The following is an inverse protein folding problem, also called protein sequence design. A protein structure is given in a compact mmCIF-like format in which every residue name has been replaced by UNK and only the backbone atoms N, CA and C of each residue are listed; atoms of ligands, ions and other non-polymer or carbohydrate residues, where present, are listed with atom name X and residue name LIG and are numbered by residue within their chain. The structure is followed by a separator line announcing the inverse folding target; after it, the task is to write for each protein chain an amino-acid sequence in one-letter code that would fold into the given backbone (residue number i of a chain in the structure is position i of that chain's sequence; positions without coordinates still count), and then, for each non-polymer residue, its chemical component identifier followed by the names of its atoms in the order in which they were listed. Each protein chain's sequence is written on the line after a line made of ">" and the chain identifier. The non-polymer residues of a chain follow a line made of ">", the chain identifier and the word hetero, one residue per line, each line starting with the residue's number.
data_IF_680061783100
#
_entry.id   IF_680061783100
#
_cell.length_a   1.000
_cell.length_b   1.000
_cell.length_c   1.000
_cell.angle_alpha   90.00
_cell.angle_beta   90.00
_cell.angle_gamma   90.00
#
_symmetry.space_group_name_H-M   'P 1'
#
loop_
_entity.id
_entity.type
_entity.pdbx_description
1 polymer ?
#
# COMPACT_ATOMS: atom_id res chain seq x y z
N UNK A 1 4.58 -9.87 -4.65
CA UNK A 1 4.03 -8.90 -3.48
C UNK A 1 3.38 -9.44 -2.38
N UNK A 2 2.82 -8.23 -1.61
CA UNK A 2 2.57 -8.14 -0.19
C UNK A 2 0.67 -7.77 -0.29
N UNK A 3 0.03 -8.47 0.17
CA UNK A 3 -1.21 -8.60 0.06
C UNK A 3 -1.73 -8.97 1.53
N UNK A 4 -1.95 -8.69 2.63
CA UNK A 4 -2.55 -9.01 3.92
C UNK A 4 -3.95 -9.89 3.81
N UNK A 5 -3.68 -11.02 4.60
CA UNK A 5 -5.25 -11.70 4.12
C UNK A 5 -5.83 -11.77 5.08
N UNK A 6 -5.39 -11.14 6.43
CA UNK A 6 -6.92 -10.47 7.57
C UNK A 6 -7.47 -8.90 7.32
N UNK A 7 -6.91 -8.68 5.82
CA UNK A 7 -7.29 -7.21 5.51
C UNK A 7 -8.31 -7.20 4.15
N UNK A 8 -8.60 -6.64 3.51
CA UNK A 8 -9.27 -6.26 2.42
C UNK A 8 -8.95 -6.94 0.94
N UNK A 9 -8.59 -8.69 1.48
CA UNK A 9 -7.34 -9.13 0.62
C UNK A 9 -8.13 -9.65 -0.72
N UNK A 10 -9.72 -9.55 -1.02
CA UNK A 10 -10.26 -10.10 -2.38
C UNK A 10 -10.68 -8.83 -3.00
N UNK A 11 -10.77 -7.76 -2.54
CA UNK A 11 -10.86 -6.44 -4.11
C UNK A 11 -9.53 -6.15 -3.69
N UNK A 12 -8.22 -6.40 -3.23
CA UNK A 12 -6.94 -5.54 -3.27
C UNK A 12 -6.59 -6.54 -4.68
N UNK A 13 -6.67 -8.05 -4.03
CA UNK A 13 -6.26 -9.00 -5.38
C UNK A 13 -7.07 -8.49 -7.01
N UNK A 14 -7.92 -8.13 -7.00
CA UNK A 14 -8.95 -7.83 -7.92
C UNK A 14 -8.02 -6.68 -8.91
N UNK A 15 -8.13 -5.52 -7.67
CA UNK A 15 -7.19 -3.96 -7.99
C UNK A 15 -5.51 -4.21 -8.42
N UNK A 16 -5.11 -5.24 -8.05
CA UNK A 16 -3.56 -4.86 -8.18
C UNK A 16 -3.09 -6.33 -9.12
N UNK A 17 -4.02 -7.21 -9.46
CA UNK A 17 -3.67 -8.29 -10.33
C UNK A 17 -4.33 -8.13 -11.28
N UNK A 18 -3.93 -7.81 -12.53
CA UNK A 18 -4.31 -7.04 -13.66
C UNK A 18 -4.44 -8.25 -14.30
N UNK A 19 -3.71 -9.43 -14.49
CA UNK A 19 -4.53 -10.83 -15.52
C UNK A 19 -4.98 -11.88 -14.01
N UNK A 20 -6.76 -12.30 -14.74
CA UNK A 20 -7.19 -13.15 -14.03
C UNK A 20 -6.80 -14.90 -14.46
N UNK A 21 -5.72 -14.99 -15.25
CA UNK A 21 -5.54 -16.28 -15.48
C UNK A 21 -3.64 -16.16 -15.33
N UNK A 22 -3.26 -15.36 -14.19
CA UNK A 22 -1.85 -15.00 -14.11
C UNK A 22 -1.63 -16.36 -13.46
N UNK A 23 -0.59 -17.18 -13.48
CA UNK A 23 0.02 -18.25 -12.25
C UNK A 23 0.73 -17.41 -10.98
N UNK A 24 -0.13 -18.11 -10.11
CA UNK A 24 0.18 -17.07 -8.69
C UNK A 24 0.78 -18.80 -7.59
N UNK A 25 1.61 -17.98 -7.14
CA UNK A 25 2.91 -18.69 -5.86
C UNK A 25 2.55 -17.98 -4.69
N UNK A 26 2.08 -18.49 -3.69
CA UNK A 26 1.45 -18.09 -2.33
C UNK A 26 2.82 -18.22 -1.45
N UNK A 27 2.97 -17.11 -0.48
CA UNK A 27 3.71 -17.00 0.69
C UNK A 27 2.66 -16.60 2.01
N UNK A 28 1.83 -17.91 2.69
CA UNK A 28 1.47 -17.48 3.55
C UNK A 28 1.58 -18.06 4.94
N UNK A 29 0.82 -17.84 6.24
CA UNK A 29 1.08 -18.64 7.54
C UNK A 29 0.56 -19.88 7.48
N UNK A 30 1.63 -20.67 8.19
CA UNK A 30 1.17 -22.22 7.79
C UNK A 30 -0.40 -22.63 8.47
N UNK A 31 -0.64 -23.37 7.62
CA UNK A 31 -2.28 -24.00 7.79
C UNK A 31 -3.25 -22.81 7.39
N UNK A 32 -2.47 -21.46 6.76
CA UNK A 32 -3.67 -21.02 5.88
C UNK A 32 -4.09 -21.26 4.55
N UNK A 33 -2.89 -22.08 3.93
CA UNK A 33 -3.06 -21.91 2.38
C UNK A 33 -4.30 -21.86 1.80
N UNK A 34 -4.77 -23.17 2.18
CA UNK A 34 -6.39 -22.94 2.07
C UNK A 34 -7.34 -22.17 1.83
N UNK A 35 -7.22 -21.89 2.80
CA UNK A 35 -7.98 -20.41 3.05
C UNK A 35 -7.46 -19.19 1.51
N UNK A 36 -6.59 -18.98 1.94
CA UNK A 36 -5.29 -18.01 0.68
C UNK A 36 -6.55 -18.75 -0.64
N UNK A 37 -6.24 -19.93 -1.49
CA UNK A 37 -6.45 -20.39 -2.51
C UNK A 37 -8.27 -20.41 -2.70
N UNK A 38 -9.00 -20.46 -1.69
CA UNK A 38 -10.55 -20.22 -1.65
C UNK A 38 -10.97 -18.64 -1.60
N UNK A 39 -9.96 -17.68 -0.91
CA UNK A 39 -10.36 -16.57 -1.52
C UNK A 39 -9.99 -15.71 -2.73
N UNK A 40 -8.66 -16.37 -3.33
CA UNK A 40 -7.92 -16.26 -4.84
C UNK A 40 -9.59 -16.62 -5.65
N UNK A 41 -9.92 -17.94 -5.67
CA UNK A 41 -11.08 -17.96 -6.50
C UNK A 41 -12.13 -18.06 -6.59
N UNK A 42 -12.74 -17.04 -5.20
CA UNK A 42 -13.88 -16.45 -4.98
C UNK A 42 -14.02 -14.99 -5.95
N UNK A 43 -12.52 -14.65 -6.05
CA UNK A 43 -12.35 -13.06 -7.05
C UNK A 43 -11.91 -13.82 -8.50
N UNK A 44 -11.78 -15.03 -8.92
CA UNK A 44 -11.94 -15.53 -10.24
C UNK A 44 -10.25 -15.98 -10.63
N UNK A 45 -9.37 -15.94 -9.46
CA UNK A 45 -8.01 -16.08 -9.46
C UNK A 45 -7.73 -17.93 -9.53
N UNK A 46 -7.98 -18.59 -10.47
CA UNK A 46 -7.84 -19.84 -10.62
C UNK A 46 -6.56 -20.96 -10.36
N UNK A 47 -5.43 -20.19 -10.82
CA UNK A 47 -3.98 -20.22 -11.41
C UNK A 47 -3.56 -20.43 -9.86
N UNK A 48 -3.58 -20.67 -9.06
CA UNK A 48 -2.89 -20.44 -7.98
C UNK A 48 -1.57 -22.02 -8.61
N UNK A 49 -0.49 -21.86 -8.44
CA UNK A 49 0.70 -22.61 -8.47
C UNK A 49 1.19 -24.22 -7.12
N UNK A 50 1.06 -23.42 -6.91
CA UNK A 50 1.69 -24.15 -5.20
C UNK A 50 2.01 -23.22 -3.78
N UNK A 51 2.26 -23.18 -3.23
CA UNK A 51 2.87 -22.88 -1.78
C UNK A 51 4.10 -22.59 -1.17
N UNK A 52 4.87 -21.77 -0.58
CA UNK A 52 6.19 -22.00 0.38
C UNK A 52 5.94 -22.71 1.04
N UNK A 53 6.57 -24.31 1.11
CA UNK A 53 5.90 -24.69 2.80
C UNK A 53 6.97 -24.61 3.66
N UNK A 54 6.26 -24.32 5.02
CA UNK A 54 6.82 -23.73 6.27
C UNK A 54 7.03 -22.31 6.01
N UNK A 55 6.24 -21.40 4.84
CA UNK A 55 6.67 -20.65 5.35
C UNK A 55 7.23 -19.24 5.10
N UNK A 56 7.30 -17.56 5.47
CA UNK A 56 8.47 -17.18 5.12
C UNK A 56 9.44 -17.90 6.39
N UNK A 57 9.15 -18.18 7.06
CA UNK A 57 9.75 -18.47 8.05
C UNK A 57 11.09 -19.67 7.57
N UNK A 58 10.57 -20.26 6.76
CA UNK A 58 11.12 -21.72 6.21
C UNK A 58 12.73 -20.88 4.83
N UNK A 59 11.95 -19.71 4.30
CA UNK A 59 12.87 -19.35 3.55
C UNK A 59 13.78 -18.02 4.23
N UNK A 60 13.58 -17.55 5.40
CA UNK A 60 14.48 -17.05 6.29
C UNK A 60 15.62 -18.05 7.02
N UNK A 61 15.05 -19.13 7.12
CA UNK A 61 16.34 -20.21 7.64
C UNK A 61 16.91 -20.69 6.97
N UNK A 62 16.96 -20.64 5.38
CA UNK A 62 17.34 -21.09 4.56
C UNK A 62 18.52 -20.14 3.99
N UNK A 63 18.33 -18.78 4.81
CA UNK A 63 19.64 -17.94 4.09
C UNK A 63 19.26 -16.48 3.27
N UNK A 64 17.87 -16.97 2.40
CA UNK A 64 17.71 -16.31 1.40
C UNK A 64 17.71 -14.63 1.48
N UNK A 65 17.65 -14.13 0.48
CA UNK A 65 17.79 -12.64 0.77
C UNK A 65 16.08 -12.18 1.23
N UNK A 66 16.03 -10.93 1.88
CA UNK A 66 14.55 -10.60 2.09
C UNK A 66 14.80 -9.35 2.08
N UNK A 67 13.52 -8.98 1.30
CA UNK A 67 13.43 -6.91 1.84
C UNK A 67 12.76 -6.99 2.83
N UNK A 68 12.94 -5.45 3.50
CA UNK A 68 12.33 -4.77 4.24
C UNK A 68 11.84 -3.71 3.87
N UNK A 69 10.65 -3.53 4.57
CA UNK A 69 9.92 -2.15 4.20
C UNK A 69 10.37 -1.39 4.98
N UNK A 70 10.62 -0.25 5.61
CA UNK A 70 11.58 1.03 6.24
C UNK A 70 10.33 1.53 6.77
N UNK A 71 10.08 2.02 8.00
CA UNK A 71 9.38 2.72 8.68
C UNK A 71 9.33 3.37 9.73
N UNK A 72 8.67 4.85 9.40
CA UNK A 72 8.55 5.76 10.64
C UNK A 72 7.13 5.87 10.73
N UNK A 73 7.34 6.82 12.22
CA UNK A 73 5.83 7.38 12.74
C UNK A 73 5.39 8.61 11.95
N UNK A 74 4.04 8.95 12.32
CA UNK A 74 3.26 10.45 12.37
C UNK A 74 3.99 11.07 13.03
N UNK A 75 4.42 10.90 14.19
CA UNK A 75 5.37 12.42 14.43
C UNK A 75 7.20 12.85 14.22
N UNK A 76 7.37 11.12 13.85
CA UNK A 76 8.73 11.71 13.51
C UNK A 76 8.55 12.38 11.61
N UNK A 77 7.47 11.89 10.90
CA UNK A 77 7.36 12.87 9.83
C UNK A 77 7.13 14.53 10.22
N UNK A 78 6.07 14.22 10.86
CA UNK A 78 5.76 15.14 11.41
C UNK A 78 6.67 16.24 11.78
N UNK A 79 7.58 16.08 12.45
CA UNK A 79 8.79 16.73 12.84
C UNK A 79 9.35 17.47 11.37
N UNK A 80 9.70 16.67 10.75
CA UNK A 80 10.57 17.01 9.55
C UNK A 80 10.00 17.39 8.06
N UNK A 81 8.39 17.72 8.50
CA UNK A 81 7.61 17.66 6.99
C UNK A 81 7.82 19.38 6.35
N UNK A 82 8.35 19.98 6.75
CA UNK A 82 9.20 21.46 6.14
C UNK A 82 10.06 20.71 5.43
N UNK A 83 11.00 20.06 5.59
CA UNK A 83 11.85 19.22 4.88
C UNK A 83 11.41 18.52 4.05
N UNK A 84 10.44 17.72 3.74
CA UNK A 84 10.25 16.31 3.65
C UNK A 84 9.22 16.51 2.16
N UNK A 85 10.07 16.07 0.79
CA UNK A 85 9.52 16.12 -0.07
C UNK A 85 9.24 14.95 -0.43
N UNK A 86 8.42 14.60 -1.55
CA UNK A 86 7.72 13.44 -1.75
C UNK A 86 6.73 12.53 -0.83
N UNK A 87 6.21 13.20 -0.73
CA UNK A 87 4.83 12.52 0.29
C UNK A 87 3.43 11.92 -0.63
N UNK A 88 3.63 10.49 -0.52
CA UNK A 88 2.96 9.99 -1.34
C UNK A 88 1.16 9.57 -0.33
N UNK A 89 -0.11 10.09 -0.43
CA UNK A 89 -0.85 9.53 -0.22
C UNK A 89 -1.82 8.64 -0.94
N UNK A 90 -1.78 6.98 -0.83
CA UNK A 90 -2.21 5.83 -1.76
C UNK A 90 -3.72 5.62 -0.81
N UNK A 91 -4.01 6.78 -0.71
CA UNK A 91 -5.71 6.80 -0.88
C UNK A 91 -6.57 7.31 -1.85
N UNK A 92 -8.14 6.85 -1.93
CA UNK A 92 -8.88 7.06 -3.15
C UNK A 92 -8.83 8.59 -3.23
N UNK A 93 -8.86 9.44 -4.87
CA UNK A 93 -9.03 10.66 -4.91
C UNK A 93 -9.97 11.04 -4.18
N UNK A 94 -10.99 10.57 -3.45
CA UNK A 94 -12.07 11.36 -2.66
C UNK A 94 -11.89 11.49 -1.46
N UNK A 95 -11.16 10.57 -0.52
CA UNK A 95 -10.58 10.43 0.41
C UNK A 95 -9.51 11.81 0.47
N UNK A 96 -8.27 11.62 -0.68
CA UNK A 96 -7.55 13.10 -0.80
C UNK A 96 -8.54 14.08 -0.84
N UNK A 97 -9.03 14.35 -1.77
CA UNK A 97 -9.60 15.56 -1.94
C UNK A 97 -10.72 15.99 -0.84
N UNK A 98 -11.12 15.24 0.21
CA UNK A 98 -12.02 15.52 1.64
C UNK A 98 -10.99 16.47 2.68
N UNK A 99 -9.50 15.98 2.56
CA UNK A 99 -8.61 16.19 3.75
C UNK A 99 -7.06 15.56 3.67
N UNK A 100 -5.94 16.08 3.21
CA UNK A 100 -4.76 15.37 2.89
C UNK A 100 -3.88 16.34 3.53
N UNK A 101 -2.73 15.53 3.67
CA UNK A 101 -1.36 16.27 4.13
C UNK A 101 -1.10 17.68 2.97
N UNK A 102 -0.68 18.31 3.23
CA UNK A 102 0.06 19.75 2.23
C UNK A 102 1.01 19.46 2.10
N UNK A 103 1.14 19.11 0.60
CA UNK A 103 2.64 19.02 -0.69
C UNK A 103 2.20 17.43 -0.73
N UNK A 104 1.42 16.37 -0.18
CA UNK A 104 1.25 15.51 -0.51
C UNK A 104 0.52 15.09 -1.77
N UNK A 105 1.26 14.16 -3.02
CA UNK A 105 0.61 13.54 -4.00
C UNK A 105 -0.04 12.70 -3.96
N UNK A 106 -1.04 12.66 -4.69
CA UNK A 106 -2.56 11.67 -4.69
C UNK A 106 -1.49 10.53 -5.04
N UNK A 107 -1.27 9.72 -5.29
CA UNK A 107 -1.31 8.00 -6.09
C UNK A 107 -1.63 6.75 -5.32
N UNK A 108 -3.27 6.81 -6.01
CA UNK A 108 -4.23 5.84 -5.40
C UNK A 108 -3.63 4.36 -5.62
N UNK A 109 -3.67 3.20 -4.72
CA UNK A 109 -3.08 2.38 -4.92
C UNK A 109 -3.95 1.42 -5.72
N UNK A 110 -5.22 1.54 -6.24
CA UNK A 110 -6.07 1.14 -7.43
C UNK A 110 -5.18 1.41 -9.01
N UNK A 111 -4.72 2.62 -8.72
CA UNK A 111 -4.04 3.24 -9.56
C UNK A 111 -2.32 2.73 -10.32
N UNK A 112 -1.93 1.99 -9.28
CA UNK A 112 -0.29 1.86 -8.76
C UNK A 112 0.71 1.58 -10.46
N UNK A 113 -0.12 1.14 -11.71
CA UNK A 113 0.68 0.48 -12.43
C UNK A 113 0.90 2.00 -13.18
N UNK A 114 -0.27 3.37 -13.38
CA UNK A 114 -0.01 4.17 -13.70
C UNK A 114 0.89 5.34 -13.03
N UNK A 115 1.10 5.17 -11.29
CA UNK A 115 2.29 5.41 -10.37
C UNK A 115 3.46 5.12 -11.27
N UNK A 116 3.75 3.68 -11.76
CA UNK A 116 5.13 3.56 -11.54
C UNK A 116 5.50 4.00 -12.87
N UNK A 117 4.90 5.06 -13.82
CA UNK A 117 5.42 6.10 -15.32
C UNK A 117 5.76 7.56 -14.37
N UNK A 118 5.38 7.87 -13.33
CA UNK A 118 5.40 9.13 -12.60
C UNK A 118 6.52 9.33 -11.66
N UNK A 119 6.52 8.43 -11.13
CA UNK A 119 7.73 8.36 -10.09
C UNK A 119 9.12 7.81 -10.24
N UNK A 120 9.96 8.63 -9.32
CA UNK A 120 11.62 8.63 -10.23
C UNK A 120 12.35 7.48 -8.89
N UNK A 121 12.63 6.54 -9.66
CA UNK A 121 13.13 5.17 -8.39
C UNK A 121 14.32 5.83 -7.73
N UNK A 122 15.30 7.27 -8.40
CA UNK A 122 16.09 7.18 -7.24
C UNK A 122 15.13 8.56 -5.87
N UNK A 123 14.55 9.18 -6.39
CA UNK A 123 13.72 9.84 -5.30
C UNK A 123 13.35 8.60 -3.74
N UNK A 124 13.65 9.09 -2.90
CA UNK A 124 13.03 9.00 -1.30
C UNK A 124 11.67 9.67 -1.64
N UNK A 125 9.86 8.16 -1.16
CA UNK A 125 8.99 8.60 -1.10
C UNK A 125 8.73 7.97 0.60
N UNK A 126 7.86 9.36 1.08
CA UNK A 126 7.03 8.57 2.36
C UNK A 126 5.65 8.37 2.23
N UNK A 127 5.60 7.29 2.37
CA UNK A 127 4.04 6.58 2.05
C UNK A 127 2.92 6.12 2.99
N UNK A 128 2.01 6.73 2.89
CA UNK A 128 1.09 6.72 3.56
C UNK A 128 -0.53 6.65 2.88
N UNK A 129 -1.22 5.56 3.85
CA UNK A 129 -2.93 5.35 3.86
C UNK A 129 -3.66 5.55 4.70
N UNK A 130 -5.05 5.16 4.82
CA UNK A 130 -5.64 5.45 5.69
C UNK A 130 -5.24 5.13 7.20
N UNK A 131 -4.78 3.46 7.54
CA UNK A 131 -4.18 2.85 8.28
C UNK A 131 -3.11 1.96 8.11
N UNK A 132 -2.56 2.10 7.09
CA UNK A 132 -0.50 1.02 7.42
C UNK A 132 -1.58 0.48 6.29
N UNK A 133 -2.63 -0.50 5.64
CA UNK A 133 -2.63 -1.65 5.09
C UNK A 133 -2.57 -1.52 3.73
N UNK A 134 -3.26 -0.55 2.66
CA UNK A 134 -2.76 -0.18 1.18
C UNK A 134 -1.46 0.39 1.25
N UNK A 135 -0.60 1.01 1.89
CA UNK A 135 0.71 1.41 1.74
C UNK A 135 1.49 0.98 1.47
N UNK A 136 1.28 -0.56 2.69
CA UNK A 136 2.69 -1.57 2.39
C UNK A 136 2.04 -2.52 1.12
N UNK A 137 0.77 -2.62 0.51
CA UNK A 137 0.89 -3.25 -0.82
C UNK A 137 1.77 -2.47 -1.61
N UNK A 138 0.87 -0.94 -1.53
CA UNK A 138 1.63 0.05 -2.51
C UNK A 138 3.21 -0.43 -3.12
N UNK A 139 3.54 -0.24 -1.51
CA UNK A 139 5.32 -0.28 -1.58
C UNK A 139 5.82 -1.74 -2.21
N UNK A 140 5.14 -2.91 -1.83
CA UNK A 140 5.77 -4.18 -1.93
C UNK A 140 5.69 -4.34 -3.24
N UNK A 141 4.62 -3.38 -4.14
CA UNK A 141 4.51 -3.60 -6.00
C UNK A 141 5.86 -2.71 -6.34
N UNK A 142 5.77 -1.80 -5.85
CA UNK A 142 7.14 -0.95 -6.01
C UNK A 142 8.36 -1.08 -6.01
N UNK A 143 8.80 -2.14 -5.16
CA UNK A 143 9.55 -2.69 -4.54
C UNK A 143 10.27 -3.83 -5.45
N UNK A 144 9.10 -4.09 -5.81
CA UNK A 144 9.29 -5.46 -7.58
C UNK A 144 9.57 -4.89 -8.52
N UNK A 145 9.76 -3.79 -8.61
CA UNK A 145 10.12 -2.98 -9.63
C UNK A 145 11.40 -1.88 -9.47
N UNK A 146 11.66 -2.26 -8.67
CA UNK A 146 13.12 -1.72 -8.37
C UNK A 146 13.32 -0.21 -7.53
N UNK A 147 12.43 -0.12 -6.87
CA UNK A 147 12.14 1.77 -6.23
C UNK A 147 12.29 1.32 -5.01
N UNK A 148 13.62 1.50 -4.25
CA UNK A 148 14.31 1.23 -3.07
C UNK A 148 14.24 2.13 -1.57
N UNK A 149 13.91 3.22 -2.71
CA UNK A 149 13.73 4.48 -1.41
C UNK A 149 12.53 4.97 -0.88
N UNK A 150 11.38 3.44 -0.19
CA UNK A 150 9.94 3.73 -0.19
C UNK A 150 9.86 3.45 1.35
N UNK A 151 9.44 4.64 2.38
CA UNK A 151 9.39 4.51 3.82
C UNK A 151 7.79 4.42 4.21
N UNK A 152 7.19 3.48 4.76
CA UNK A 152 5.91 3.61 5.07
C UNK A 152 5.38 4.17 6.25
N UNK A 153 4.50 5.24 6.41
CA UNK A 153 4.28 6.35 7.34
C UNK A 153 2.65 5.24 8.41
N UNK A 154 3.94 4.70 9.34
CA UNK A 154 3.01 3.63 10.49
C UNK A 154 1.65 4.83 11.32
N UNK A 155 0.67 3.94 11.05
CA UNK A 155 -0.87 3.99 11.34
C UNK A 155 -1.45 5.18 10.17
N UNK A 156 -0.34 6.00 9.22
CA UNK A 156 -1.33 6.69 8.16
C UNK A 156 -1.25 8.04 8.54
N UNK A 157 -2.79 8.32 7.43
CA UNK A 157 -2.97 9.54 7.92
C UNK A 157 -4.46 10.12 9.16
N UNK A 158 -4.49 8.65 9.18
CA UNK A 158 -5.21 8.41 11.19
C UNK A 158 -4.29 8.70 12.22
N UNK A 159 -3.82 8.56 12.18
CA UNK A 159 -2.62 8.73 12.76
C UNK A 159 -1.79 10.15 12.76
N UNK A 160 -1.38 10.46 11.31
CA UNK A 160 -1.00 12.13 10.68
C UNK A 160 -1.44 13.20 11.30
N UNK A 161 -2.98 12.77 11.54
CA UNK A 161 -4.15 13.82 11.12
C UNK A 161 -4.18 14.18 12.65
N UNK A 162 -3.59 14.04 13.63
CA UNK A 162 -3.51 14.16 15.01
C UNK A 162 -2.35 14.58 15.68
N UNK A 163 -1.37 15.10 14.13
CA UNK A 163 -0.13 15.46 14.93
C UNK A 163 0.05 16.84 14.25
N UNK A 164 0.31 17.89 14.83
CA UNK A 164 1.05 19.21 14.39
C UNK A 164 1.41 19.57 13.30
N UNK A 165 1.09 19.01 12.20
CA UNK A 165 1.11 18.73 10.42
C UNK A 165 0.53 19.65 9.68
N UNK A 166 0.95 20.62 8.78
CA UNK A 166 -0.71 21.24 7.89
C UNK A 166 -0.78 20.54 6.95
N UNK A 167 -2.19 20.56 6.86
CA UNK A 167 -3.32 19.71 6.37
C UNK A 167 -4.02 20.56 5.66
N UNK A 168 -4.70 20.35 4.48
CA UNK A 168 -5.92 20.92 3.89
C UNK A 168 -7.26 21.29 4.71
N UNK A 169 -7.79 22.13 4.49
CA UNK A 169 -9.22 22.42 5.16
C UNK A 169 -10.20 20.92 5.16
N UNK A 170 -10.88 20.87 6.06
CA UNK A 170 -11.73 19.09 5.64
C UNK A 170 -13.26 19.86 4.53
N UNK A 171 -13.44 18.92 3.39
CA UNK A 171 -13.99 19.39 2.28
C UNK A 171 -15.23 18.17 2.35
N UNK A 172 -16.70 18.35 2.85
CA UNK A 172 -17.50 17.15 2.57
C UNK A 172 -18.38 17.44 1.46
N UNK A 173 -17.69 16.24 0.82
CA UNK A 173 -18.28 15.67 -0.79
C UNK A 173 -19.56 16.14 -1.20
N UNK A 174 -20.61 15.88 0.10
CA UNK A 174 -21.94 16.20 -0.29
C UNK A 174 -22.20 17.57 -0.64
N UNK A 175 -21.23 19.18 -0.01
CA UNK A 175 -21.73 19.86 -0.39
C UNK A 175 -21.47 20.37 -1.77
N UNK A 176 -20.66 19.83 -2.42
CA UNK A 176 -20.30 20.80 -4.05
C UNK A 176 -21.62 20.10 -4.80
N UNK A 177 -22.89 19.87 -4.34
CA UNK A 177 -23.84 19.22 -5.63
C UNK A 177 -25.17 20.58 -5.70
N UNK A 178 -24.84 21.67 -5.01
CA UNK A 178 -25.72 22.70 -4.90
C UNK A 178 -25.02 23.92 -5.34
N UNK A 179 -24.53 24.26 -6.61
CA UNK A 179 -24.23 25.59 -7.30
C UNK A 179 -23.71 25.51 -8.98
N UNK A 180 -25.36 25.14 -9.15
CA UNK A 180 -25.02 24.87 -10.73
C UNK A 180 -26.39 25.42 -10.97
#
# INVERSE_FOLDING_TARGET
>A
WFIGIDGSFAPWVGSVINDINQKIAIICPEGREEEVVKRLARVGYDNTVGYLKGSFSTWKKEGREVGVVIQETAPELAEKHSKTQNILDVRKPGEFAAEHIENAQNQPLDDVFNSLKELDTEKRYHVHCAGGYRSVIFISILKSKGYNKLIDVKGGYQALRREDIPKTDFTCQTTQKEGG
#
